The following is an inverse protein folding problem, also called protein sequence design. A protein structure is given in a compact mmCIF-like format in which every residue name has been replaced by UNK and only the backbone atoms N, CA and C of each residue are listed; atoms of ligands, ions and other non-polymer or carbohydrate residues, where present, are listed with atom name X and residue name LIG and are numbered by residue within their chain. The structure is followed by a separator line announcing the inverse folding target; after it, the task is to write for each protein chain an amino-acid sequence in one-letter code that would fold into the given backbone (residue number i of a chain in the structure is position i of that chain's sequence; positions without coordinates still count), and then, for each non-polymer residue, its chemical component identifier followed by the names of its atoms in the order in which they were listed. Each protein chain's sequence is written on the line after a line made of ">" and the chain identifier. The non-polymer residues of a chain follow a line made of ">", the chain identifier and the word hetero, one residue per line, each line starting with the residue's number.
data_IF_486018336299
#
_entry.id   IF_486018336299
#
_cell.length_a   1.000
_cell.length_b   1.000
_cell.length_c   1.000
_cell.angle_alpha   90.00
_cell.angle_beta   90.00
_cell.angle_gamma   90.00
#
_symmetry.space_group_name_H-M   'P 1'
#
loop_
_entity.id
_entity.type
_entity.pdbx_description
1 polymer ?
#
# COMPACT_ATOMS: atom_id res chain seq x y z
N UNK A 1 -14.88 8.59 0.49
CA UNK A 1 -13.91 7.51 0.04
C UNK A 1 -14.38 6.71 1.13
N UNK A 2 -15.09 5.79 1.15
CA UNK A 2 -15.56 5.14 2.13
C UNK A 2 -15.36 3.70 0.61
N UNK A 3 -15.13 3.56 -0.38
CA UNK A 3 -14.85 3.07 -1.67
C UNK A 3 -14.67 1.74 -1.36
N UNK A 4 -13.17 1.86 -1.12
CA UNK A 4 -12.63 0.90 -0.99
C UNK A 4 -12.70 0.03 0.67
N UNK A 5 -13.21 0.74 1.58
CA UNK A 5 -12.98 0.34 2.77
C UNK A 5 -13.78 -0.65 3.33
N UNK A 6 -14.96 -0.60 2.72
CA UNK A 6 -16.03 -1.84 3.08
C UNK A 6 -15.21 -3.51 2.23
N UNK A 7 -15.27 -3.18 1.11
CA UNK A 7 -14.56 -4.29 0.44
C UNK A 7 -13.25 -5.04 0.83
N UNK A 8 -12.45 -3.74 1.17
CA UNK A 8 -11.18 -4.23 2.21
C UNK A 8 -11.49 -5.09 3.22
N UNK A 9 -12.24 -4.59 4.06
CA UNK A 9 -13.00 -4.68 5.55
C UNK A 9 -13.29 -6.23 4.91
N UNK A 10 -14.09 -6.50 4.25
CA UNK A 10 -14.85 -7.43 3.70
C UNK A 10 -14.18 -8.58 3.55
N UNK A 11 -12.79 -8.38 2.80
CA UNK A 11 -12.16 -9.35 2.14
C UNK A 11 -11.14 -10.02 3.37
N UNK A 12 -10.61 -8.83 3.99
CA UNK A 12 -9.68 -9.29 5.48
C UNK A 12 -9.43 -10.87 5.97
N UNK A 13 -8.78 -11.54 6.45
CA UNK A 13 -9.03 -12.55 6.85
C UNK A 13 -9.56 -12.44 8.03
N UNK A 14 -10.70 -13.41 8.65
CA UNK A 14 -11.48 -13.44 9.90
C UNK A 14 -10.90 -13.32 11.09
N UNK A 15 -9.54 -13.40 11.36
CA UNK A 15 -8.67 -12.61 12.56
C UNK A 15 -8.84 -11.49 12.64
N UNK A 16 -8.13 -10.51 11.45
CA UNK A 16 -8.06 -8.94 11.27
C UNK A 16 -9.53 -9.06 11.70
N UNK A 17 -10.65 -9.28 10.71
CA UNK A 17 -11.91 -8.40 10.88
C UNK A 17 -12.31 -8.69 11.88
N UNK A 18 -12.11 -9.70 13.13
CA UNK A 18 -12.68 -9.69 14.34
C UNK A 18 -11.83 -8.68 15.47
N UNK A 19 -10.71 -8.21 15.18
CA UNK A 19 -9.71 -7.01 15.85
C UNK A 19 -10.27 -5.76 15.45
N UNK A 20 -10.62 -5.54 14.49
CA UNK A 20 -11.37 -4.19 13.77
C UNK A 20 -12.32 -3.52 14.75
N UNK A 21 -11.87 -2.31 15.59
CA UNK A 21 -13.26 -2.25 16.27
C UNK A 21 -13.75 -0.87 15.07
N UNK A 22 -15.41 -0.60 15.63
CA UNK A 22 -16.23 0.15 14.45
C UNK A 22 -15.36 1.52 14.39
N UNK A 23 -14.67 1.89 14.66
CA UNK A 23 -13.97 3.21 15.22
C UNK A 23 -12.67 2.77 14.73
N UNK A 24 -12.34 2.00 14.01
CA UNK A 24 -10.95 1.73 13.51
C UNK A 24 -11.33 1.15 11.90
N UNK A 25 -12.46 1.20 11.65
CA UNK A 25 -13.10 1.04 10.27
C UNK A 25 -12.76 1.92 9.32
N UNK A 26 -12.05 1.96 8.34
CA UNK A 26 -11.71 3.18 7.18
C UNK A 26 -13.17 3.91 6.64
N UNK A 27 -12.79 5.23 6.62
CA UNK A 27 -13.40 6.14 6.03
C UNK A 27 -13.38 7.94 6.91
N UNK A 28 -13.22 8.63 5.33
CA UNK A 28 -13.04 9.76 6.09
C UNK A 28 -13.97 10.19 6.55
N UNK A 29 -15.68 9.78 6.64
CA UNK A 29 -17.00 10.88 7.27
C UNK A 29 -16.46 10.83 8.54
N UNK A 30 -15.88 10.05 9.16
CA UNK A 30 -15.73 10.38 10.42
C UNK A 30 -14.49 10.53 11.13
N UNK A 31 -13.35 10.63 10.24
CA UNK A 31 -11.85 11.07 10.68
C UNK A 31 -11.84 12.63 10.13
N UNK A 32 -13.29 13.35 9.53
CA UNK A 32 -13.36 14.87 9.69
C UNK A 32 -14.35 15.17 10.11
N UNK A 33 -15.21 14.33 10.92
CA UNK A 33 -16.30 14.82 11.63
C UNK A 33 -16.05 16.00 12.35
N UNK A 34 -15.12 16.27 12.83
CA UNK A 34 -15.14 17.50 13.80
C UNK A 34 -13.72 18.29 13.43
N UNK A 35 -13.60 19.69 13.97
CA UNK A 35 -12.43 20.32 13.20
C UNK A 35 -11.34 19.63 13.90
N UNK A 36 -10.89 19.43 15.28
CA UNK A 36 -9.70 18.86 15.69
C UNK A 36 -9.23 17.56 14.81
N UNK A 37 -10.38 16.79 14.08
CA UNK A 37 -9.76 15.34 13.85
C UNK A 37 -9.41 15.59 12.46
N UNK A 38 -9.54 16.69 11.42
CA UNK A 38 -9.62 17.50 10.47
C UNK A 38 -8.01 17.87 10.33
N UNK A 39 -7.80 18.94 11.57
CA UNK A 39 -6.34 19.37 12.08
C UNK A 39 -5.90 18.23 12.29
N UNK A 40 -5.78 17.01 12.87
CA UNK A 40 -5.38 16.21 12.93
C UNK A 40 -4.95 15.24 11.79
N UNK A 41 -5.98 14.76 10.84
CA UNK A 41 -5.48 14.55 9.32
C UNK A 41 -4.19 15.32 8.63
N UNK A 42 -4.72 16.56 8.63
CA UNK A 42 -3.91 17.55 7.42
C UNK A 42 -2.76 17.84 8.31
N UNK A 43 -2.60 17.32 9.37
CA UNK A 43 -1.16 17.42 10.12
C UNK A 43 -0.08 16.45 9.91
N UNK A 44 -1.46 15.17 9.88
CA UNK A 44 -0.43 14.08 9.64
C UNK A 44 -0.10 14.03 8.14
N UNK A 45 -0.92 13.94 7.16
CA UNK A 45 -0.79 14.08 5.85
C UNK A 45 0.65 15.26 5.20
N UNK A 46 0.49 16.16 6.41
CA UNK A 46 1.74 17.05 5.87
C UNK A 46 2.72 16.78 6.63
N UNK A 47 2.98 16.23 7.46
CA UNK A 47 4.00 15.58 8.02
C UNK A 47 4.55 14.41 7.55
N UNK A 48 3.79 13.55 7.04
CA UNK A 48 4.02 12.39 5.86
C UNK A 48 4.38 12.87 4.76
N UNK A 49 3.54 14.12 3.96
CA UNK A 49 4.35 14.64 2.71
C UNK A 49 5.96 15.43 2.97
N UNK A 50 6.19 15.92 3.92
CA UNK A 50 7.22 16.95 4.05
C UNK A 50 8.62 15.44 4.53
N UNK A 51 7.99 14.32 5.42
CA UNK A 51 9.01 13.49 5.49
C UNK A 51 9.57 12.84 3.97
N UNK A 52 8.36 12.53 3.46
CA UNK A 52 8.69 11.52 1.84
C UNK A 52 9.44 12.68 1.15
N UNK A 53 9.01 13.49 0.74
CA UNK A 53 10.07 14.79 0.09
C UNK A 53 11.50 14.96 0.36
N UNK A 54 11.34 15.04 1.77
CA UNK A 54 12.95 15.03 2.32
C UNK A 54 13.60 13.72 1.80
N UNK A 55 12.90 12.36 2.30
CA UNK A 55 13.64 11.17 2.00
C UNK A 55 13.54 11.17 0.56
N UNK A 56 13.04 11.58 -0.92
CA UNK A 56 13.45 11.89 -1.84
C UNK A 56 14.31 12.52 -2.75
N UNK A 57 15.10 13.92 -1.82
CA UNK A 57 15.99 14.16 -1.91
C UNK A 57 17.49 13.17 -1.57
N UNK A 58 17.38 11.96 -0.92
CA UNK A 58 18.24 11.43 -1.07
C UNK A 58 18.36 10.00 -1.51
N UNK A 59 17.12 10.15 -2.02
CA UNK A 59 16.87 8.70 -3.05
C UNK A 59 16.41 8.72 -4.20
N UNK A 60 16.83 9.86 -5.13
CA UNK A 60 16.75 10.24 -6.64
C UNK A 60 17.90 10.76 -6.80
N UNK A 61 17.92 10.78 -8.37
CA UNK A 61 18.91 11.48 -8.97
C UNK A 61 18.58 12.70 -9.12
N UNK A 62 19.21 13.80 -9.62
CA UNK A 62 18.60 14.73 -10.18
C UNK A 62 17.87 15.93 -8.69
N UNK A 63 18.42 15.64 -7.72
CA UNK A 63 17.85 16.19 -6.41
C UNK A 63 18.72 17.05 -5.83
N UNK A 64 18.82 18.35 -5.25
CA UNK A 64 19.78 19.01 -4.75
C UNK A 64 20.76 18.60 -3.69
N UNK A 65 20.38 17.04 -2.71
CA UNK A 65 21.07 16.96 -2.25
C UNK A 65 22.11 15.51 -3.13
N UNK A 66 21.45 15.03 -3.96
CA UNK A 66 22.29 14.07 -4.62
C UNK A 66 23.26 14.70 -5.96
N UNK A 67 22.96 16.09 -6.33
CA UNK A 67 23.82 16.40 -7.14
C UNK A 67 24.83 17.60 -7.18
N UNK A 68 24.55 17.43 -5.68
CA UNK A 68 25.43 18.34 -4.78
C UNK A 68 26.65 16.92 -4.17
N UNK A 69 26.60 16.04 -3.79
CA UNK A 69 27.09 15.28 -3.22
C UNK A 69 27.54 14.23 -4.09
N UNK A 70 29.04 13.94 -4.71
CA UNK A 70 29.37 12.78 -5.34
C UNK A 70 29.41 11.28 -4.60
N UNK A 71 29.16 11.23 -3.47
CA UNK A 71 29.14 10.02 -2.71
C UNK A 71 27.60 9.44 -2.93
N UNK A 72 26.55 10.27 -3.61
CA UNK A 72 25.42 9.68 -3.52
C UNK A 72 25.61 8.45 -5.35
N UNK A 73 26.58 9.06 -5.93
CA UNK A 73 27.03 8.21 -7.47
C UNK A 73 27.97 7.03 -7.00
N UNK A 74 28.46 6.70 -6.22
CA UNK A 74 29.06 5.89 -5.77
C UNK A 74 28.57 4.45 -5.86
N UNK A 75 29.00 3.50 -6.58
CA UNK A 75 28.12 2.11 -6.93
C UNK A 75 28.24 1.19 -6.05
N UNK A 76 27.11 0.94 -5.15
CA UNK A 76 27.34 -0.41 -3.74
C UNK A 76 26.32 -1.07 -4.58
N UNK A 77 26.61 -2.58 -4.37
CA UNK A 77 25.93 -3.92 -4.88
C UNK A 77 25.65 -3.83 -6.52
N UNK A 78 26.30 -2.72 -7.55
CA UNK A 78 25.97 -2.74 -8.62
C UNK A 78 24.90 -1.63 -9.46
N UNK A 79 24.65 -0.59 -7.91
CA UNK A 79 23.90 0.24 -8.26
C UNK A 79 24.52 1.76 -7.64
N UNK A 80 23.91 2.81 -8.02
CA UNK A 80 24.59 4.36 -7.54
C UNK A 80 23.65 4.31 -5.45
N UNK A 81 24.86 5.03 -4.88
CA UNK A 81 24.07 4.99 -3.86
C UNK A 81 23.02 5.43 -3.36
N UNK A 82 22.20 6.35 -4.06
CA UNK A 82 21.00 6.69 -3.99
C UNK A 82 19.51 6.16 -3.76
N UNK A 83 20.55 4.83 -5.13
CA UNK A 83 18.98 3.92 -5.24
C UNK A 83 18.88 2.78 -4.55
N UNK A 84 20.44 2.76 -3.96
CA UNK A 84 20.88 1.54 -2.90
C UNK A 84 19.98 2.14 -1.64
N UNK A 85 19.81 3.63 -1.21
CA UNK A 85 19.59 3.91 0.02
C UNK A 85 18.05 3.93 0.06
N UNK A 86 17.12 4.24 -1.29
CA UNK A 86 15.84 4.14 -1.98
C UNK A 86 15.36 2.17 -1.30
N UNK A 87 16.03 1.80 -1.78
CA UNK A 87 15.80 0.20 -1.54
C UNK A 87 15.82 0.07 -0.32
N UNK A 88 16.91 0.22 0.77
CA UNK A 88 17.42 0.30 1.90
C UNK A 88 16.21 0.37 2.83
N UNK A 89 15.80 1.97 2.72
CA UNK A 89 14.50 2.77 3.43
C UNK A 89 13.77 1.89 3.48
N UNK A 90 12.99 1.30 1.81
CA UNK A 90 12.17 0.39 1.69
C UNK A 90 11.35 -0.85 2.27
N UNK A 91 12.85 -1.38 2.95
CA UNK A 91 12.74 -2.62 3.62
C UNK A 91 12.73 -2.47 4.91
N UNK A 92 13.40 -1.33 5.57
CA UNK A 92 13.26 -0.81 6.91
C UNK A 92 11.76 -0.57 7.43
N UNK A 93 11.35 0.42 6.20
CA UNK A 93 9.84 1.02 6.51
C UNK A 93 8.86 -0.30 6.40
N UNK A 94 9.45 -1.62 5.54
CA UNK A 94 8.05 -2.77 5.39
C UNK A 94 8.73 -3.53 6.76
N UNK A 95 9.79 -3.31 7.24
CA UNK A 95 9.81 -4.10 8.75
C UNK A 95 9.06 -3.52 9.93
N UNK A 96 9.27 -2.11 9.84
CA UNK A 96 8.78 -1.10 11.08
C UNK A 96 6.99 -1.35 10.96
N UNK A 97 6.21 -1.64 9.51
CA UNK A 97 4.72 -1.97 9.39
C UNK A 97 4.78 -3.26 9.73
N UNK A 98 5.34 -3.87 9.28
CA UNK A 98 5.47 -5.99 9.90
C UNK A 98 5.16 -5.62 11.39
N UNK A 99 6.09 -4.96 11.96
CA UNK A 99 6.29 -5.18 13.05
C UNK A 99 5.35 -4.44 13.93
N UNK A 100 4.81 -3.35 13.27
CA UNK A 100 3.62 -2.84 14.06
C UNK A 100 2.15 -3.53 13.78
N UNK A 101 2.08 -4.14 12.63
CA UNK A 101 0.45 -4.91 12.04
C UNK A 101 0.69 -6.17 13.04
N UNK A 102 2.09 -6.40 13.61
CA UNK A 102 2.13 -7.91 13.80
C UNK A 102 1.99 -7.39 15.96
N UNK A 103 1.92 -6.69 16.30
CA UNK A 103 1.97 -5.80 17.71
C UNK A 103 0.37 -5.33 17.79
N UNK A 104 0.10 -4.91 17.03
CA UNK A 104 -1.37 -4.60 16.79
C UNK A 104 -2.32 -5.54 16.75
N UNK A 105 -2.19 -6.82 16.15
CA UNK A 105 -2.96 -7.58 15.79
C UNK A 105 -2.66 -8.45 17.28
N UNK A 106 -1.62 -8.77 18.23
CA UNK A 106 -1.44 -9.27 19.38
C UNK A 106 -2.31 -8.43 20.03
N UNK A 107 -2.27 -6.89 20.19
CA UNK A 107 -3.18 -6.54 21.58
C UNK A 107 -4.21 -6.01 21.24
N UNK A 108 -4.73 -6.11 20.26
CA UNK A 108 -6.18 -5.45 19.42
C UNK A 108 -7.20 -6.64 20.19
N UNK A 109 -8.20 -5.74 21.01
CA UNK A 109 -9.67 -6.90 21.41
C UNK A 109 -10.36 -7.78 20.03
N UNK A 110 -10.43 -9.05 20.70
CA UNK A 110 -11.28 -9.56 19.76
C UNK A 110 -12.79 -9.73 19.79
N UNK A 111 -13.43 -8.88 18.55
CA UNK A 111 -15.54 -8.97 19.03
C UNK A 111 -15.84 -9.95 17.70
N UNK A 112 -17.00 -10.63 18.78
CA UNK A 112 -17.73 -11.56 17.63
C UNK A 112 -18.19 -10.94 16.28
N UNK A 113 -17.58 -11.48 15.29
CA UNK A 113 -18.43 -11.65 13.89
C UNK A 113 -20.02 -11.73 14.09
N UNK A 114 -20.14 -9.87 13.62
CA UNK A 114 -21.73 -10.45 13.04
C UNK A 114 -22.39 -11.19 11.80
N UNK A 115 -20.97 -10.47 11.00
CA UNK A 115 -21.57 -11.04 9.30
C UNK A 115 -20.08 -12.09 8.82
N UNK A 116 -20.54 -13.13 7.93
CA UNK A 116 -19.73 -13.87 7.37
C UNK A 116 -19.48 -13.90 5.89
N UNK A 117 -18.56 -13.55 5.42
CA UNK A 117 -18.53 -13.20 3.50
C UNK A 117 -19.24 -14.81 3.52
N UNK A 118 -19.91 -14.74 2.20
CA UNK A 118 -19.99 -16.19 1.72
C UNK A 118 -18.83 -16.78 1.15
N UNK A 119 -18.63 -18.11 0.95
CA UNK A 119 -17.98 -19.19 0.23
C UNK A 119 -17.29 -18.13 -1.17
N UNK A 120 -18.12 -18.31 -1.66
CA UNK A 120 -18.31 -17.52 -3.15
C UNK A 120 -17.38 -16.14 -2.54
N UNK A 121 -17.75 -15.53 -2.20
CA UNK A 121 -16.82 -14.26 -1.98
C UNK A 121 -15.64 -14.09 -1.88
N UNK A 122 -15.26 -15.50 -0.42
CA UNK A 122 -14.08 -15.68 -0.05
C UNK A 122 -13.31 -15.99 -1.21
N UNK A 123 -13.47 -17.08 -2.08
CA UNK A 123 -12.95 -17.47 -3.45
C UNK A 123 -12.74 -16.09 -4.44
N UNK A 124 -13.59 -15.12 -4.67
CA UNK A 124 -13.73 -14.11 -5.56
C UNK A 124 -12.67 -13.38 -5.07
N UNK A 125 -12.05 -12.60 -3.65
CA UNK A 125 -11.71 -12.37 -3.03
C UNK A 125 -9.84 -12.58 -3.30
N UNK A 126 -9.90 -14.02 -2.95
CA UNK A 126 -8.30 -14.64 -3.44
C UNK A 126 -8.01 -14.55 -4.44
N UNK A 127 -8.96 -15.17 -5.74
CA UNK A 127 -9.17 -14.78 -6.67
C UNK A 127 -8.65 -13.45 -7.49
N UNK A 128 -8.70 -12.38 -6.99
CA UNK A 128 -8.61 -10.76 -7.04
C UNK A 128 -6.75 -10.70 -6.97
N UNK A 129 -6.83 -11.33 -6.04
CA UNK A 129 -5.24 -10.52 -5.10
C UNK A 129 -4.47 -11.75 -5.85
N UNK A 130 -4.44 -12.99 -5.71
CA UNK A 130 -3.77 -13.78 -6.99
C UNK A 130 -3.54 -13.63 -8.40
N UNK A 131 -4.45 -13.07 -8.82
CA UNK A 131 -4.92 -13.04 -9.99
C UNK A 131 -4.18 -11.38 -11.07
N UNK A 132 -4.49 -10.49 -9.68
CA UNK A 132 -3.90 -9.45 -10.22
C UNK A 132 -2.04 -9.04 -9.66
N UNK A 133 -1.86 -9.88 -8.57
CA UNK A 133 -0.49 -10.44 -8.56
C UNK A 133 0.22 -10.90 -9.30
N UNK A 134 -0.06 -11.95 -10.17
CA UNK A 134 0.50 -12.61 -11.39
C UNK A 134 0.27 -11.86 -12.28
N UNK A 135 -0.89 -11.25 -12.70
CA UNK A 135 -1.15 -10.15 -14.08
C UNK A 135 0.09 -9.26 -13.86
N UNK A 136 0.25 -8.77 -12.77
CA UNK A 136 1.21 -8.12 -12.52
C UNK A 136 2.56 -8.07 -12.82
N UNK A 137 3.00 -9.54 -12.31
CA UNK A 137 4.59 -10.34 -13.01
C UNK A 137 4.63 -9.79 -14.19
N UNK A 138 3.60 -10.70 -14.90
CA UNK A 138 3.35 -11.28 -15.80
C UNK A 138 3.54 -9.85 -17.18
N UNK A 139 2.87 -8.69 -16.64
CA UNK A 139 2.77 -7.63 -17.13
C UNK A 139 4.29 -6.83 -17.37
N UNK A 140 4.83 -6.92 -15.77
CA UNK A 140 6.25 -6.90 -15.43
C UNK A 140 7.32 -7.35 -16.34
N UNK A 141 7.50 -8.91 -16.60
CA UNK A 141 7.75 -9.23 -17.19
C UNK A 141 8.26 -9.30 -18.83
N UNK A 142 6.96 -9.36 -19.72
CA UNK A 142 7.17 -8.73 -20.76
C UNK A 142 7.40 -7.35 -21.24
N UNK A 143 6.82 -6.50 -20.47
CA UNK A 143 7.42 -4.84 -20.62
C UNK A 143 9.32 -4.91 -20.32
N UNK A 144 9.62 -6.08 -19.59
CA UNK A 144 11.31 -6.18 -19.65
C UNK A 144 11.70 -6.60 -20.91
N UNK A 145 11.08 -7.81 -21.14
CA UNK A 145 11.32 -8.33 -22.26
C UNK A 145 11.02 -7.26 -23.40
N UNK A 146 10.24 -6.28 -23.58
CA UNK A 146 10.32 -5.39 -24.76
C UNK A 146 10.99 -4.59 -24.95
N UNK A 147 11.52 -3.93 -24.03
CA UNK A 147 12.43 -2.10 -23.45
C UNK A 147 13.71 -2.59 -23.26
N UNK A 148 13.99 -3.93 -22.62
CA UNK A 148 15.30 -3.70 -22.04
C UNK A 148 15.53 -3.27 -21.07
N UNK A 149 14.96 -2.39 -19.89
CA UNK A 149 14.79 -1.71 -19.05
C UNK A 149 15.55 -2.49 -17.88
N UNK A 150 15.79 -1.92 -16.55
CA UNK A 150 16.24 -2.82 -15.80
C UNK A 150 15.06 -3.76 -15.11
N UNK A 151 15.50 -4.51 -15.09
CA UNK A 151 14.11 -5.60 -14.22
C UNK A 151 14.19 -5.20 -12.93
N UNK A 152 15.14 -4.64 -12.10
CA UNK A 152 15.13 -4.17 -10.76
C UNK A 152 13.44 -2.87 -10.76
N UNK A 153 13.68 -2.42 -11.93
CA UNK A 153 12.79 -0.78 -11.92
C UNK A 153 11.38 -1.47 -11.94
N UNK A 154 11.50 -2.35 -13.51
CA UNK A 154 10.23 -3.40 -13.93
C UNK A 154 8.83 -4.01 -12.34
N UNK A 155 10.14 -4.42 -11.47
CA UNK A 155 9.39 -5.82 -10.45
C UNK A 155 9.29 -4.64 -9.62
N UNK A 156 9.94 -3.48 -9.15
CA UNK A 156 9.36 -2.56 -8.17
C UNK A 156 8.05 -1.62 -8.47
N UNK A 157 7.71 -1.40 -9.78
CA UNK A 157 6.98 -0.41 -10.25
C UNK A 157 5.96 -0.99 -10.66
N UNK A 158 5.66 -1.99 -11.25
CA UNK A 158 5.06 -2.74 -11.56
C UNK A 158 3.61 -3.69 -10.57
N UNK A 159 4.51 -4.34 -9.97
CA UNK A 159 3.53 -5.02 -9.09
C UNK A 159 2.75 -3.93 -8.30
N UNK A 160 3.20 -2.83 -7.73
CA UNK A 160 2.52 -1.57 -7.08
C UNK A 160 1.37 -1.06 -7.73
N UNK A 161 1.92 -0.94 -9.25
CA UNK A 161 0.85 -0.26 -10.35
C UNK A 161 -0.65 -1.35 -10.83
N UNK A 162 0.39 -2.26 -10.63
CA UNK A 162 -0.59 -3.62 -10.90
C UNK A 162 -2.22 -3.89 -9.18
N UNK A 163 -1.44 -3.94 -8.56
CA UNK A 163 -1.77 -4.01 -6.79
C UNK A 163 -3.14 -2.40 -6.72
N UNK A 164 -2.77 -1.36 -7.12
CA UNK A 164 -3.43 -0.08 -7.24
C UNK A 164 -4.61 -0.18 -8.41
N UNK A 165 -4.31 -0.72 -9.55
CA UNK A 165 -5.25 -1.17 -10.52
C UNK A 165 -5.92 -2.71 -10.02
N UNK A 166 -5.66 -3.15 -10.13
CA UNK A 166 -6.87 -4.67 -9.64
C UNK A 166 -7.69 -3.89 -7.90
N UNK A 167 -7.22 -3.19 -6.71
CA UNK A 167 -7.63 -2.70 -6.10
C UNK A 167 -8.95 -1.97 -6.22
N UNK A 168 -8.56 -1.45 -7.48
CA UNK A 168 -9.68 0.12 -7.95
C UNK A 168 -11.03 -0.65 -9.00
N UNK A 169 -10.48 -1.64 -9.52
CA UNK A 169 -11.59 -2.90 -10.37
C UNK A 169 -12.32 -3.09 -8.95
N UNK A 170 -11.96 -3.77 -8.39
CA UNK A 170 -12.46 -4.50 -7.12
C UNK A 170 -13.53 -3.54 -6.42
N UNK A 171 -12.69 -2.32 -6.17
CA UNK A 171 -14.15 -1.39 -5.84
C UNK A 171 -15.14 -0.65 -6.50
N UNK A 172 -14.73 -0.22 -7.83
CA UNK A 172 -15.54 -0.74 -8.82
C UNK A 172 -16.31 -1.18 -8.47
N UNK A 173 -16.32 -2.69 -9.12
CA UNK A 173 -17.07 -3.61 -8.83
C UNK A 173 -18.02 -3.90 -7.81
N UNK A 174 -17.48 -3.55 -6.50
CA UNK A 174 -18.43 -3.73 -5.40
C UNK A 174 -19.49 -2.69 -4.97
N UNK A 175 -19.41 -0.98 -5.38
CA UNK A 175 -20.16 -0.19 -5.36
C UNK A 175 -21.42 -0.53 -6.48
N UNK A 176 -20.46 -1.48 -7.96
CA UNK A 176 -22.09 -0.91 -8.49
C UNK A 176 -22.88 -2.47 -8.24
N UNK A 177 -22.71 -3.40 -7.20
CA UNK A 177 -22.82 -4.69 -7.50
C UNK A 177 -23.68 -4.56 -5.99
N UNK A 178 -23.04 -3.82 -5.26
CA UNK A 178 -23.91 -3.65 -3.95
C UNK A 178 -25.14 -2.37 -3.44
N UNK A 179 -25.04 -1.65 -4.06
CA UNK A 179 -25.74 -0.29 -4.34
C UNK A 179 -27.21 -1.05 -4.96
N UNK A 180 -27.29 -1.92 -5.55
CA UNK A 180 -28.18 -3.15 -6.43
C UNK A 180 -29.57 -3.54 -5.27
N UNK A 181 -28.88 -3.01 -3.91
CA UNK A 181 -30.02 -4.12 -2.81
C UNK A 181 -30.05 -3.28 -1.19
#
# INVERSE_FOLDING_TARGET
>A
HGFFARPADWFAPSGIRARLAANQQPGLRRRLATPDQVAGVVLSLFLGGVTHQVLDWFTHAGTVVTDRFAVFHLTVLGMPFYFFLQVALSVVGLVVLAAWAVRWYLDAPVYPLTRQPSRLGKIAARATVVGSAALAVLAAGALVARTGHSPVFVISVAPVVALALASTVIAVIWHLVADDR
#
